data_IF_401804232440
#
_entry.id   IF_401804232440
#
_cell.length_a   1.000
_cell.length_b   1.000
_cell.length_c   1.000
_cell.angle_alpha   90.00
_cell.angle_beta   90.00
_cell.angle_gamma   90.00
#
_symmetry.space_group_name_H-M   'P 1'
#
loop_
_entity.id
_entity.type
_entity.pdbx_description
1 polymer ?
#
# COMPACT_ATOMS: atom_id res chain seq x y z
N UNK A 1 5.45 12.01 -9.49
CA UNK A 1 6.65 11.05 -8.67
C UNK A 1 5.37 10.49 -8.25
N UNK A 2 5.49 8.98 -8.72
CA UNK A 2 5.24 7.72 -8.07
C UNK A 2 5.67 7.68 -6.50
N UNK A 3 4.32 7.99 -6.38
CA UNK A 3 4.96 7.51 -4.38
C UNK A 3 5.08 6.08 -3.83
N UNK A 4 6.17 5.67 -3.32
CA UNK A 4 5.94 4.35 -2.48
C UNK A 4 6.41 4.43 -1.00
N UNK A 5 5.46 4.58 -0.82
CA UNK A 5 5.38 4.59 1.03
C UNK A 5 4.98 3.21 1.22
N UNK A 6 6.13 2.98 2.23
CA UNK A 6 6.12 1.29 3.13
C UNK A 6 5.34 1.90 4.15
N UNK A 7 3.70 1.20 4.44
CA UNK A 7 3.00 1.42 5.87
C UNK A 7 3.58 0.23 6.89
N UNK A 8 4.35 1.38 7.72
CA UNK A 8 4.70 0.60 8.81
C UNK A 8 3.49 0.93 9.71
N UNK A 9 2.86 -0.42 10.64
CA UNK A 9 1.53 0.01 11.32
C UNK A 9 2.84 0.47 12.91
N UNK A 10 2.21 1.02 13.15
CA UNK A 10 2.60 2.01 14.43
C UNK A 10 2.04 1.22 15.80
N UNK A 11 2.76 0.15 16.45
CA UNK A 11 2.63 -0.58 17.73
C UNK A 11 1.82 0.17 18.80
N UNK A 12 1.66 1.57 19.12
CA UNK A 12 0.95 2.15 20.49
C UNK A 12 -0.32 2.48 20.12
N UNK A 13 -0.91 2.55 18.90
CA UNK A 13 -1.46 3.23 18.41
C UNK A 13 -3.03 1.84 19.07
N UNK A 14 -4.04 2.49 19.60
CA UNK A 14 -5.28 2.06 19.94
C UNK A 14 -6.19 2.03 18.86
N UNK A 15 -5.57 2.59 17.70
CA UNK A 15 -6.80 2.73 16.57
C UNK A 15 -5.35 2.79 15.06
N UNK A 16 -6.14 1.55 14.25
CA UNK A 16 -4.88 0.92 13.15
C UNK A 16 -5.82 2.01 12.21
N UNK A 17 -5.46 1.99 11.04
CA UNK A 17 -6.08 1.94 9.54
C UNK A 17 -6.46 0.97 9.26
N UNK A 18 -5.83 -0.05 9.39
CA UNK A 18 -5.84 -1.65 9.33
C UNK A 18 -7.50 -2.32 9.47
N UNK A 19 -7.32 -1.75 11.08
CA UNK A 19 -8.62 -1.98 11.89
C UNK A 19 -9.64 -1.25 11.48
N UNK A 20 -9.78 0.07 11.07
CA UNK A 20 -10.90 0.72 10.40
C UNK A 20 -11.67 0.32 9.00
N UNK A 21 -10.80 0.05 8.17
CA UNK A 21 -11.65 -0.65 6.58
C UNK A 21 -12.16 -1.25 7.39
N UNK A 22 -13.10 -2.59 6.71
CA UNK A 22 -13.62 -3.33 6.25
C UNK A 22 -13.11 -4.67 6.24
N UNK A 23 -13.24 -5.87 6.47
CA UNK A 23 -12.23 -6.78 6.29
C UNK A 23 -12.70 -7.43 4.78
N UNK A 24 -13.86 -7.17 4.28
CA UNK A 24 -15.00 -7.27 2.94
C UNK A 24 -14.39 -6.29 1.97
N UNK A 25 -14.01 -5.23 2.33
CA UNK A 25 -13.62 -3.98 1.69
C UNK A 25 -13.69 -4.92 0.19
N UNK A 26 -13.92 -4.12 -0.81
CA UNK A 26 -13.72 -4.06 -2.59
C UNK A 26 -11.74 -4.06 -2.69
N UNK A 27 -11.06 -2.97 -1.97
CA UNK A 27 -10.29 -3.20 -2.59
C UNK A 27 -9.09 -4.13 -2.10
N UNK A 28 -9.37 -4.51 -0.80
CA UNK A 28 -8.62 -5.48 -0.55
C UNK A 28 -9.17 -6.64 -1.13
N UNK A 29 -10.28 -7.14 -1.19
CA UNK A 29 -10.01 -8.36 -2.48
C UNK A 29 -9.78 -8.59 -3.95
N UNK A 30 -9.58 -7.21 -4.25
CA UNK A 30 -8.95 -6.21 -5.60
C UNK A 30 -7.59 -6.94 -5.76
N UNK A 31 -7.20 -6.48 -4.29
CA UNK A 31 -5.47 -6.84 -4.43
C UNK A 31 -5.02 -8.36 -4.06
N UNK A 32 -6.01 -8.67 -3.55
CA UNK A 32 -6.00 -10.53 -3.48
C UNK A 32 -5.48 -11.38 -4.40
N UNK A 33 -6.77 -10.94 -5.72
CA UNK A 33 -6.74 -11.20 -7.21
C UNK A 33 -6.14 -10.79 -8.19
N UNK A 34 -5.94 -9.43 -7.78
CA UNK A 34 -4.90 -8.94 -8.87
C UNK A 34 -3.90 -8.33 -8.38
N UNK A 35 -2.94 -8.86 -8.49
CA UNK A 35 -1.50 -8.73 -8.21
C UNK A 35 -0.72 -8.07 -9.27
N UNK A 36 -0.73 -6.54 -8.71
CA UNK A 36 -0.24 -5.51 -9.69
C UNK A 36 1.58 -4.94 -8.92
N UNK A 37 2.18 -5.99 -8.13
CA UNK A 37 3.50 -5.52 -7.43
C UNK A 37 4.56 -5.34 -8.57
N UNK A 38 4.47 -6.57 -9.66
CA UNK A 38 5.30 -6.42 -10.60
C UNK A 38 5.45 -4.26 -11.36
N UNK A 39 4.43 -3.76 -11.13
CA UNK A 39 4.82 -2.48 -11.57
C UNK A 39 5.73 -1.65 -10.55
N UNK A 40 6.03 -1.93 -9.76
CA UNK A 40 7.07 -1.35 -8.88
C UNK A 40 7.90 -1.80 -9.58
N UNK A 41 8.61 -2.37 -10.02
CA UNK A 41 9.86 -2.90 -10.61
C UNK A 41 10.43 -2.02 -12.11
N UNK A 42 8.51 -2.60 -12.68
CA UNK A 42 8.70 -1.41 -14.02
C UNK A 42 8.66 -0.46 -14.15
N UNK A 43 8.27 0.42 -12.95
CA UNK A 43 7.88 1.69 -13.15
C UNK A 43 9.19 2.75 -12.34
N UNK A 44 10.19 1.68 -11.55
CA UNK A 44 11.02 1.97 -10.83
C UNK A 44 11.67 3.24 -11.32
N UNK A 45 11.86 3.82 -12.32
CA UNK A 45 12.80 5.17 -12.88
C UNK A 45 11.53 6.30 -12.79
N UNK A 46 10.64 6.00 -12.45
CA UNK A 46 9.51 7.49 -12.16
C UNK A 46 9.13 7.82 -10.67
N UNK A 47 9.78 6.99 -9.79
CA UNK A 47 10.02 7.47 -8.66
C UNK A 47 10.60 8.82 -8.27
N UNK A 48 10.40 9.12 -7.47
CA UNK A 48 11.33 10.14 -7.10
C UNK A 48 12.49 10.02 -5.97
N UNK A 49 13.81 10.06 -6.61
CA UNK A 49 14.55 10.25 -5.74
C UNK A 49 14.92 11.07 -4.30
N UNK A 50 14.75 12.09 -4.95
CA UNK A 50 14.25 13.49 -3.37
C UNK A 50 13.09 13.05 -2.61
N UNK A 51 13.50 13.12 -1.71
CA UNK A 51 12.05 12.85 -0.69
C UNK A 51 12.45 13.65 1.11
#
# INVERSE_FOLDING_TARGET
MQGNKEFIPKLFYNVSLEGMVPKDNFYRRLNHVLDLHFLYDKTAKYYGKEG
#
